data_IF_612896469278
#
_entry.id   IF_612896469278
#
_cell.length_a   1.000
_cell.length_b   1.000
_cell.length_c   1.000
_cell.angle_alpha   90.00
_cell.angle_beta   90.00
_cell.angle_gamma   90.00
#
_symmetry.space_group_name_H-M   'P 1'
#
loop_
_entity.id
_entity.type
_entity.pdbx_description
1 polymer ?
#
# COMPACT_ATOMS: atom_id res chain seq x y z
N UNK A 1 -7.30 34.82 -5.02
CA UNK A 1 -8.43 33.84 -5.28
C UNK A 1 -8.78 32.62 -4.06
N UNK A 2 -7.94 32.65 -3.35
CA UNK A 2 -7.92 31.84 -2.12
C UNK A 2 -9.39 32.29 -1.01
N UNK A 3 -9.18 34.48 -0.91
CA UNK A 3 -10.13 34.83 -0.31
C UNK A 3 -11.60 34.41 -0.52
N UNK A 4 -11.72 34.33 -2.01
CA UNK A 4 -12.67 34.27 -2.81
C UNK A 4 -13.12 32.79 -2.54
N UNK A 5 -12.47 31.79 -2.54
CA UNK A 5 -13.02 30.34 -2.46
C UNK A 5 -13.17 29.58 -0.89
N UNK A 6 -12.93 30.29 0.31
CA UNK A 6 -13.29 30.32 1.43
C UNK A 6 -14.76 31.03 1.62
N UNK A 7 -14.83 31.53 0.73
CA UNK A 7 -16.54 32.77 1.09
C UNK A 7 -17.55 31.48 0.41
N UNK A 8 -17.34 30.74 -0.75
CA UNK A 8 -18.57 30.14 -0.86
C UNK A 8 -18.60 29.18 -0.16
N UNK A 9 -20.19 29.10 0.21
CA UNK A 9 -20.85 27.65 0.85
C UNK A 9 -20.70 26.78 0.18
N UNK A 10 -20.02 25.66 1.23
CA UNK A 10 -19.60 24.37 0.13
C UNK A 10 -20.74 23.48 1.07
N UNK A 11 -21.68 22.95 0.14
CA UNK A 11 -22.79 21.89 0.65
C UNK A 11 -22.46 20.88 0.56
N UNK A 12 -22.61 20.26 2.02
CA UNK A 12 -22.22 19.06 2.81
C UNK A 12 -23.62 18.35 2.28
N UNK A 13 -23.45 17.55 1.37
CA UNK A 13 -24.97 16.46 1.14
C UNK A 13 -24.39 14.71 2.35
N UNK A 14 -25.46 14.49 2.54
CA UNK A 14 -24.95 13.20 3.24
C UNK A 14 -25.15 12.36 2.08
N UNK A 15 -24.69 11.07 2.46
CA UNK A 15 -25.45 10.02 1.09
C UNK A 15 -26.22 9.61 1.46
N UNK A 16 -27.29 9.52 2.24
CA UNK A 16 -28.84 9.68 2.75
C UNK A 16 -30.16 10.58 1.82
N UNK A 17 -29.04 11.79 1.70
CA UNK A 17 -29.91 12.29 1.30
C UNK A 17 -29.45 12.33 -0.24
N UNK A 18 -28.77 11.86 -0.98
CA UNK A 18 -28.66 10.94 -2.43
C UNK A 18 -29.77 9.47 -2.75
N UNK A 19 -29.90 9.04 -1.46
CA UNK A 19 -30.37 7.75 -1.47
C UNK A 19 -29.25 6.47 -1.71
N UNK A 20 -27.96 6.59 -1.53
CA UNK A 20 -27.39 5.82 -1.88
C UNK A 20 -26.53 5.04 -0.52
N UNK A 21 -27.11 3.56 -0.34
CA UNK A 21 -26.67 2.61 0.72
C UNK A 21 -24.96 2.92 0.80
N UNK A 22 -24.76 3.24 1.90
CA UNK A 22 -22.95 3.14 2.50
C UNK A 22 -22.95 1.64 3.41
N UNK A 23 -23.59 1.18 3.57
CA UNK A 23 -23.50 -0.54 4.53
C UNK A 23 -22.31 -1.01 3.83
N UNK A 24 -21.17 -1.18 4.73
CA UNK A 24 -19.80 -1.51 4.02
C UNK A 24 -20.16 -3.38 3.74
N UNK A 25 -20.29 -3.61 2.81
CA UNK A 25 -20.44 -5.36 2.07
C UNK A 25 -19.27 -6.40 2.50
N UNK A 26 -18.23 -5.55 3.17
CA UNK A 26 -16.65 -6.04 3.64
C UNK A 26 -16.02 -5.76 4.59
N UNK A 27 -15.78 -6.67 5.28
CA UNK A 27 -15.40 -6.67 6.74
C UNK A 27 -13.92 -6.59 6.92
N UNK A 28 -13.45 -5.26 6.98
CA UNK A 28 -11.79 -5.83 7.48
C UNK A 28 -11.38 -6.38 8.70
N UNK A 29 -10.58 -7.60 8.74
CA UNK A 29 -10.52 -8.25 9.28
C UNK A 29 -9.05 -7.93 10.25
N UNK A 30 -8.02 -7.89 9.40
CA UNK A 30 -6.85 -7.34 9.91
C UNK A 30 -6.22 -6.41 9.11
N UNK A 31 -5.29 -5.13 9.75
CA UNK A 31 -4.37 -4.34 8.65
C UNK A 31 -3.06 -4.76 9.33
N UNK A 32 -2.28 -5.05 8.77
CA UNK A 32 -0.76 -5.46 9.32
C UNK A 32 0.27 -4.97 8.37
N UNK A 33 1.47 -4.23 9.05
CA UNK A 33 2.30 -3.59 7.74
C UNK A 33 2.94 -5.07 6.95
N UNK A 34 3.37 -4.78 5.63
CA UNK A 34 3.91 -5.80 4.83
C UNK A 34 5.10 -6.14 5.51
N UNK A 35 6.02 -7.47 5.30
CA UNK A 35 6.98 -7.84 5.84
C UNK A 35 7.95 -7.03 5.32
N UNK A 36 9.50 -6.54 6.43
CA UNK A 36 10.40 -5.53 6.11
C UNK A 36 11.10 -6.78 4.88
N UNK A 37 11.49 -5.66 3.90
CA UNK A 37 12.46 -6.29 3.02
C UNK A 37 13.84 -6.67 3.30
N UNK A 38 14.51 -8.22 3.68
CA UNK A 38 15.51 -8.42 4.34
C UNK A 38 16.49 -7.70 3.77
N UNK A 39 17.74 -7.52 4.52
CA UNK A 39 18.97 -6.63 4.23
C UNK A 39 19.68 -7.97 3.01
N UNK A 40 20.02 -7.14 1.77
CA UNK A 40 20.64 -7.73 0.71
C UNK A 40 21.86 -8.18 1.21
N UNK A 41 22.74 -9.34 0.38
CA UNK A 41 23.87 -9.93 1.10
C UNK A 41 25.26 -9.33 0.03
N UNK A 42 25.78 -8.77 -0.09
CA UNK A 42 27.27 -8.21 -1.02
C UNK A 42 28.20 -9.36 -1.11
N UNK A 43 28.44 -10.03 -2.27
CA UNK A 43 29.01 -11.14 -2.53
C UNK A 43 30.68 -10.83 -3.11
N UNK A 44 31.31 -11.58 -2.76
CA UNK A 44 32.85 -10.91 -2.73
C UNK A 44 33.55 -11.63 -4.43
N UNK A 45 32.51 -12.25 -4.95
CA UNK A 45 33.02 -13.42 -6.14
C UNK A 45 31.77 -13.59 -7.34
N UNK A 46 31.62 -14.13 -8.40
CA UNK A 46 30.65 -14.44 -9.51
C UNK A 46 30.71 -15.81 -9.19
N UNK A 47 31.55 -16.80 -8.21
CA UNK A 47 31.03 -17.96 -8.00
C UNK A 47 30.17 -18.07 -6.79
N UNK A 48 30.44 -16.84 -6.12
CA UNK A 48 29.85 -17.15 -4.79
C UNK A 48 28.40 -16.19 -5.04
N UNK A 49 28.32 -15.85 -5.87
CA UNK A 49 26.86 -15.37 -6.46
C UNK A 49 25.64 -16.52 -6.78
N UNK A 50 26.60 -17.53 -8.17
CA UNK A 50 26.17 -18.39 -8.15
C UNK A 50 25.48 -19.45 -7.43
N UNK A 51 26.98 -19.97 -6.51
CA UNK A 51 26.47 -20.48 -5.58
C UNK A 51 24.89 -20.57 -4.31
N UNK A 52 25.37 -19.03 -4.10
CA UNK A 52 23.75 -18.01 -3.33
C UNK A 52 22.89 -18.51 -4.22
N UNK A 53 22.57 -18.21 -5.22
CA UNK A 53 21.62 -18.13 -6.25
C UNK A 53 20.91 -19.75 -6.16
N UNK A 54 21.74 -20.55 -6.36
CA UNK A 54 21.58 -21.94 -6.39
C UNK A 54 20.62 -22.42 -5.16
N UNK A 55 21.77 -22.62 -4.25
CA UNK A 55 21.76 -23.04 -2.59
C UNK A 55 20.14 -22.23 -1.95
N UNK A 56 20.15 -20.95 -2.00
CA UNK A 56 19.37 -20.38 -0.84
C UNK A 56 18.74 -19.53 -1.26
N UNK A 57 18.62 -19.37 -3.03
CA UNK A 57 17.21 -18.29 -3.55
C UNK A 57 16.52 -19.37 -4.23
N UNK A 58 17.43 -20.40 -4.87
CA UNK A 58 16.60 -21.57 -5.48
C UNK A 58 15.72 -20.74 -6.86
N UNK A 59 16.37 -19.59 -7.45
CA UNK A 59 15.90 -18.91 -9.14
C UNK A 59 16.42 -19.62 -9.73
N UNK A 60 17.69 -20.23 -10.12
CA UNK A 60 18.32 -20.81 -10.94
C UNK A 60 18.36 -22.46 -10.50
#
# INVERSE_FOLDING_TARGET
NIMKAKKKPLDTLSPAELGVDVTPRVKTLKVTPPPERKAGIKVGSVAELVEKLRNEAKVI
#
